data_IF_991280867929
#
_entry.id   IF_991280867929
#
_cell.length_a   1.000
_cell.length_b   1.000
_cell.length_c   1.000
_cell.angle_alpha   90.00
_cell.angle_beta   90.00
_cell.angle_gamma   90.00
#
_symmetry.space_group_name_H-M   'P 1'
#
loop_
_entity.id
_entity.type
_entity.pdbx_description
1 polymer ?
#
# COMPACT_ATOMS: atom_id res chain seq x y z
N UNK A 1 -25.69 -16.66 -4.06
CA UNK A 1 -23.58 -17.57 -4.14
C UNK A 1 -23.51 -17.68 -2.55
N UNK A 2 -23.14 -18.86 -2.25
CA UNK A 2 -22.51 -18.80 -0.39
C UNK A 2 -21.45 -18.65 -0.22
N UNK A 3 -21.47 -18.07 0.38
CA UNK A 3 -20.20 -17.42 1.40
C UNK A 3 -19.11 -18.45 1.11
N UNK A 4 -19.21 -19.63 1.64
CA UNK A 4 -18.47 -20.92 1.78
C UNK A 4 -17.62 -20.96 0.13
N UNK A 5 -18.32 -20.39 -1.45
CA UNK A 5 -18.14 -20.70 -2.34
C UNK A 5 -16.76 -19.95 -2.96
N UNK A 6 -16.14 -18.79 -1.89
CA UNK A 6 -15.67 -17.73 -2.57
C UNK A 6 -14.16 -17.97 -1.35
N UNK A 7 -13.05 -17.79 -2.78
CA UNK A 7 -11.41 -17.27 -2.14
C UNK A 7 -11.40 -16.42 -2.56
N UNK A 8 -10.65 -15.56 -1.24
CA UNK A 8 -9.73 -14.43 -1.26
C UNK A 8 -8.29 -14.75 -1.24
N UNK A 9 -8.18 -13.70 -2.31
CA UNK A 9 -6.43 -13.67 -2.92
C UNK A 9 -6.13 -12.57 -2.97
N UNK A 10 -4.59 -12.12 -2.45
CA UNK A 10 -4.00 -10.76 -2.52
C UNK A 10 -3.94 -10.27 -4.14
N UNK A 11 -3.33 -9.25 -4.23
CA UNK A 11 -3.04 -8.41 -5.80
C UNK A 11 -2.38 -9.51 -6.51
N UNK A 12 -0.48 -9.49 -5.27
CA UNK A 12 0.53 -9.76 -5.97
C UNK A 12 0.79 -11.27 -6.05
N UNK A 13 -0.13 -12.10 -4.71
CA UNK A 13 -0.21 -13.11 -4.74
C UNK A 13 -0.95 -14.03 -6.00
N UNK A 14 -2.18 -13.37 -6.17
CA UNK A 14 -2.29 -13.62 -7.68
C UNK A 14 -1.87 -13.38 -9.09
N UNK A 15 -0.84 -12.11 -8.82
CA UNK A 15 -0.34 -12.05 -10.56
C UNK A 15 1.17 -12.81 -10.34
N UNK A 16 1.31 -13.49 -9.31
CA UNK A 16 2.48 -14.51 -9.00
C UNK A 16 2.14 -15.84 -9.61
N UNK A 17 0.69 -16.16 -9.61
CA UNK A 17 -0.24 -17.07 -9.88
C UNK A 17 -0.60 -16.85 -11.56
N UNK A 18 -0.59 -15.90 -11.86
CA UNK A 18 -0.92 -15.72 -13.53
C UNK A 18 0.17 -15.75 -14.06
N UNK A 19 1.47 -15.93 -13.89
CA UNK A 19 3.05 -15.62 -14.42
C UNK A 19 3.35 -16.83 -14.39
N UNK A 20 2.74 -17.89 -14.03
CA UNK A 20 3.29 -19.34 -14.27
C UNK A 20 2.84 -20.07 -14.94
N UNK A 21 1.59 -19.80 -15.87
CA UNK A 21 1.06 -19.86 -16.72
C UNK A 21 1.18 -18.75 -18.12
N UNK A 22 1.59 -17.97 -17.68
CA UNK A 22 2.15 -16.90 -19.20
C UNK A 22 3.03 -18.06 -20.23
N UNK A 23 2.60 -18.33 -21.57
CA UNK A 23 3.13 -18.99 -22.52
C UNK A 23 4.41 -17.98 -23.40
N UNK A 24 5.48 -18.83 -22.98
CA UNK A 24 6.85 -17.81 -23.98
C UNK A 24 6.42 -17.78 -25.01
N UNK A 25 5.95 -16.18 -25.16
CA UNK A 25 5.93 -16.09 -26.75
C UNK A 25 6.77 -14.51 -27.02
N UNK A 26 8.01 -15.09 -27.28
CA UNK A 26 8.76 -14.11 -28.12
C UNK A 26 8.11 -13.15 -29.10
N UNK A 27 8.39 -11.88 -28.84
CA UNK A 27 7.76 -10.79 -29.52
C UNK A 27 9.76 -9.58 -29.64
N UNK A 28 9.93 -10.17 -31.11
CA UNK A 28 11.29 -9.80 -31.76
C UNK A 28 12.48 -10.16 -31.31
N UNK A 29 13.51 -10.44 -32.63
CA UNK A 29 14.66 -11.18 -32.45
C UNK A 29 15.34 -10.09 -31.84
N UNK A 30 15.75 -10.46 -30.60
CA UNK A 30 16.72 -10.24 -29.47
C UNK A 30 17.56 -10.59 -28.18
N UNK A 31 16.30 -11.04 -27.49
CA UNK A 31 16.36 -11.12 -26.17
C UNK A 31 15.14 -12.27 -25.65
N UNK A 32 15.80 -13.53 -24.76
CA UNK A 32 14.87 -14.73 -24.75
C UNK A 32 14.58 -14.25 -22.89
N UNK A 33 13.30 -13.66 -23.21
CA UNK A 33 12.53 -13.97 -21.46
C UNK A 33 12.52 -15.10 -21.20
N UNK A 34 13.01 -15.12 -20.04
CA UNK A 34 12.85 -17.01 -19.55
C UNK A 34 10.97 -16.70 -19.11
N UNK A 35 10.19 -17.32 -19.39
CA UNK A 35 8.74 -18.01 -18.62
C UNK A 35 8.81 -18.11 -16.75
N UNK A 36 8.13 -17.32 -16.12
CA UNK A 36 8.07 -17.81 -15.26
C UNK A 36 8.08 -19.57 -14.67
N UNK A 37 7.87 -20.01 -15.36
CA UNK A 37 7.37 -21.71 -15.07
C UNK A 37 8.81 -22.28 -15.71
N UNK A 38 9.76 -21.40 -15.92
CA UNK A 38 11.55 -21.93 -16.51
C UNK A 38 12.25 -21.42 -15.28
N UNK A 39 11.38 -20.39 -14.60
CA UNK A 39 12.48 -19.67 -13.13
C UNK A 39 12.48 -21.25 -11.99
N UNK A 40 13.85 -20.89 -11.97
CA UNK A 40 14.31 -22.73 -10.77
C UNK A 40 13.69 -22.05 -9.82
N UNK A 41 13.51 -23.75 -9.33
CA UNK A 41 12.98 -23.54 -8.11
C UNK A 41 14.14 -23.00 -6.46
N UNK A 42 13.59 -22.14 -6.10
CA UNK A 42 14.38 -21.85 -4.46
C UNK A 42 14.60 -20.23 -5.12
N UNK A 43 14.01 -19.83 -6.21
CA UNK A 43 14.54 -18.57 -6.88
C UNK A 43 13.54 -17.45 -5.95
N UNK A 44 14.36 -16.43 -5.71
CA UNK A 44 13.40 -15.05 -5.06
C UNK A 44 13.10 -14.52 -5.96
N UNK A 45 11.99 -13.71 -6.04
CA UNK A 45 11.47 -12.95 -7.05
C UNK A 45 10.70 -11.68 -6.53
N UNK A 46 10.94 -10.34 -6.54
CA UNK A 46 9.77 -9.47 -6.50
C UNK A 46 8.48 -8.88 -7.25
N UNK A 47 7.41 -9.31 -6.52
CA UNK A 47 6.23 -8.85 -7.02
C UNK A 47 5.84 -7.50 -7.33
N UNK A 48 6.08 -6.84 -8.38
CA UNK A 48 6.08 -4.86 -8.47
C UNK A 48 4.62 -4.79 -9.20
N UNK A 49 3.41 -4.53 -8.62
CA UNK A 49 2.06 -4.18 -9.39
C UNK A 49 1.67 -3.22 -9.25
N UNK A 50 1.87 -2.61 -10.11
CA UNK A 50 1.60 -0.87 -10.54
C UNK A 50 0.35 -0.80 -10.94
N UNK A 51 -0.81 -0.65 -10.07
CA UNK A 51 -2.11 -0.36 -10.60
C UNK A 51 -2.36 1.09 -10.78
N UNK A 52 -3.39 1.26 -11.22
CA UNK A 52 -4.27 2.59 -11.23
C UNK A 52 -3.60 4.24 -10.31
N UNK A 53 -4.70 3.44 -8.96
CA UNK A 53 -3.86 3.89 -7.57
C UNK A 53 -2.95 3.91 -6.83
N UNK A 54 -2.14 2.75 -7.09
CA UNK A 54 -1.30 2.05 -6.00
C UNK A 54 -0.28 1.53 -6.65
N UNK A 55 1.34 1.26 -6.02
CA UNK A 55 2.27 0.79 -6.09
C UNK A 55 2.52 -0.51 -5.06
N UNK A 56 2.02 -2.03 -4.96
CA UNK A 56 1.74 -2.30 -4.23
C UNK A 56 3.50 -4.01 -4.69
N UNK A 57 4.16 -3.86 -3.54
CA UNK A 57 5.46 -4.69 -3.94
C UNK A 57 5.44 -5.75 -2.32
N UNK A 58 6.07 -7.12 -3.25
CA UNK A 58 6.13 -8.09 -2.20
C UNK A 58 7.27 -9.21 -2.52
N UNK A 59 7.82 -9.56 -2.04
CA UNK A 59 9.04 -10.74 -2.03
C UNK A 59 8.34 -11.97 -1.90
N UNK A 60 8.79 -12.82 -2.80
CA UNK A 60 8.08 -14.17 -3.08
C UNK A 60 9.57 -15.40 -3.50
N UNK A 61 9.15 -16.46 -3.00
CA UNK A 61 10.03 -17.59 -2.89
C UNK A 61 9.33 -18.69 -3.68
N UNK A 62 9.86 -19.16 -4.93
CA UNK A 62 9.62 -20.41 -5.78
C UNK A 62 9.75 -21.43 -4.57
N UNK A 63 8.55 -21.98 -4.56
CA UNK A 63 8.83 -23.20 -3.50
C UNK A 63 8.95 -25.09 -4.59
N UNK A 64 7.77 -25.04 -5.37
CA UNK A 64 7.87 -25.33 -6.34
C UNK A 64 7.06 -24.82 -7.78
N UNK A 65 7.10 -25.91 -8.31
CA UNK A 65 6.21 -25.51 -9.44
C UNK A 65 4.67 -24.93 -9.63
N UNK A 66 4.45 -25.14 -8.53
CA UNK A 66 2.71 -24.82 -7.98
C UNK A 66 2.80 -23.91 -6.79
N UNK A 67 3.92 -23.58 -5.96
CA UNK A 67 3.76 -23.38 -4.60
C UNK A 67 4.64 -21.69 -4.62
N UNK A 68 4.58 -20.66 -4.00
CA UNK A 68 5.20 -19.61 -3.53
C UNK A 68 4.92 -19.25 -2.08
N UNK A 69 6.12 -18.95 -1.62
CA UNK A 69 6.13 -18.76 -0.41
C UNK A 69 6.35 -17.21 -0.37
N UNK A 70 5.46 -16.23 0.17
CA UNK A 70 5.80 -14.99 1.28
C UNK A 70 6.83 -14.49 1.82
N UNK A 71 8.13 -13.82 1.86
CA UNK A 71 9.38 -13.74 2.38
C UNK A 71 9.44 -12.27 3.18
N UNK A 72 8.56 -11.29 2.22
CA UNK A 72 8.76 -10.08 2.87
C UNK A 72 7.00 -9.64 2.75
N UNK A 73 6.88 -8.31 4.32
CA UNK A 73 5.34 -7.97 4.03
C UNK A 73 5.18 -7.35 3.14
N UNK A 74 3.78 -7.17 2.18
CA UNK A 74 3.48 -6.33 1.38
C UNK A 74 3.94 -5.09 1.77
N UNK A 75 4.70 -3.97 1.20
CA UNK A 75 4.11 -2.52 0.92
C UNK A 75 4.10 -2.09 -0.25
N UNK A 76 4.02 -0.56 -0.05
CA UNK A 76 3.52 0.33 -1.51
C UNK A 76 3.17 1.47 -1.09
N UNK A 77 2.96 2.41 -2.30
CA UNK A 77 2.43 4.04 -2.04
C UNK A 77 1.91 4.17 -3.18
N UNK A 78 1.02 5.64 -2.92
CA UNK A 78 0.52 6.15 -4.24
C UNK A 78 0.88 6.52 -5.58
N UNK A 79 1.51 5.38 -6.12
CA UNK A 79 2.39 5.92 -7.00
C UNK A 79 1.82 4.93 -8.48
N UNK A 80 0.65 5.13 -8.35
CA UNK A 80 -0.08 4.53 -9.77
C UNK A 80 -0.18 5.47 -11.28
N UNK A 81 -0.93 4.69 -11.80
CA UNK A 81 -0.85 5.73 -13.02
C UNK A 81 -1.81 6.93 -13.05
N UNK A 82 -2.31 7.00 -12.04
CA UNK A 82 -3.48 7.96 -11.62
C UNK A 82 -2.29 8.97 -11.02
N UNK A 83 -1.54 9.07 -10.31
CA UNK A 83 -0.35 10.00 -10.47
C UNK A 83 0.02 10.88 -11.34
N UNK A 84 0.12 10.32 -13.21
CA UNK A 84 0.70 10.81 -14.06
C UNK A 84 -0.17 11.41 -14.48
N UNK A 85 -1.51 10.77 -14.51
CA UNK A 85 -2.84 11.39 -14.80
C UNK A 85 -3.03 13.06 -14.00
N UNK A 86 -2.73 12.82 -12.81
CA UNK A 86 -2.72 14.05 -11.54
C UNK A 86 -1.26 14.95 -12.27
N UNK A 87 -0.36 15.28 -12.94
CA UNK A 87 0.39 15.43 -13.18
C UNK A 87 0.51 16.42 -14.33
N UNK A 88 -0.67 15.41 -15.65
CA UNK A 88 -0.65 16.30 -16.80
C UNK A 88 -1.99 17.40 -16.74
N UNK A 89 -3.13 16.66 -15.64
CA UNK A 89 -3.94 17.90 -15.20
C UNK A 89 -3.54 18.83 -14.95
N UNK A 90 -2.54 18.76 -13.63
CA UNK A 90 -1.87 20.17 -13.09
C UNK A 90 -1.37 20.91 -14.36
N UNK A 91 -0.82 20.08 -15.27
CA UNK A 91 -0.08 21.08 -16.37
C UNK A 91 -1.37 21.83 -17.30
N UNK A 92 -2.09 21.36 -17.47
CA UNK A 92 -3.02 21.90 -18.14
C UNK A 92 -3.22 23.11 -17.16
N UNK A 93 -4.14 22.71 -16.10
CA UNK A 93 -4.49 23.91 -15.14
C UNK A 93 -3.53 25.23 -14.95
N UNK A 94 -2.26 24.85 -14.73
CA UNK A 94 -0.66 25.69 -15.19
C UNK A 94 -1.44 26.57 -16.26
N UNK A 95 -1.27 26.18 -17.24
CA UNK A 95 -1.41 27.09 -18.92
C UNK A 95 -2.79 27.75 -18.36
N UNK A 96 -4.10 27.19 -17.98
CA UNK A 96 -5.42 28.02 -18.49
C UNK A 96 -5.79 28.78 -17.81
N UNK A 97 -5.45 28.11 -16.32
CA UNK A 97 -5.91 28.71 -14.76
C UNK A 97 -7.05 27.36 -14.34
N UNK A 98 -7.02 27.34 -12.93
CA UNK A 98 -7.91 26.62 -12.45
C UNK A 98 -9.55 26.64 -12.84
N UNK A 99 -9.68 27.94 -13.05
CA UNK A 99 -11.29 28.22 -13.33
C UNK A 99 -11.29 28.21 -14.21
N UNK A 100 -10.84 27.95 -15.60
CA UNK A 100 -11.26 27.56 -16.88
C UNK A 100 -11.11 26.39 -17.18
N UNK A 101 -10.05 25.31 -16.47
CA UNK A 101 -10.11 23.87 -16.87
C UNK A 101 -11.50 23.21 -15.90
N UNK A 102 -11.43 24.04 -14.93
CA UNK A 102 -12.87 23.43 -13.75
C UNK A 102 -13.74 23.64 -14.98
N UNK A 103 -14.47 24.79 -15.33
CA UNK A 103 -15.41 25.19 -15.71
C UNK A 103 -15.52 24.03 -17.04
N UNK A 104 -14.37 23.41 -17.91
CA UNK A 104 -14.13 23.15 -19.07
C UNK A 104 -14.82 21.74 -18.39
N UNK A 105 -14.36 21.07 -17.44
CA UNK A 105 -14.65 19.68 -17.21
C UNK A 105 -16.18 19.60 -16.51
N UNK A 106 -16.44 20.85 -16.04
CA UNK A 106 -17.79 20.44 -15.86
C UNK A 106 -18.76 21.19 -17.03
N UNK A 107 -18.61 21.62 -18.14
CA UNK A 107 -19.23 22.06 -19.25
C UNK A 107 -19.55 21.33 -20.19
N UNK A 108 -18.31 20.55 -20.08
CA UNK A 108 -17.99 19.58 -21.32
C UNK A 108 -17.71 18.18 -20.77
N UNK A 109 -18.12 17.57 -20.09
CA UNK A 109 -17.58 16.56 -19.44
C UNK A 109 -16.99 14.96 -20.54
N UNK A 110 -17.65 14.88 -21.81
CA UNK A 110 -17.48 14.19 -22.41
C UNK A 110 -16.02 14.56 -23.36
N UNK A 111 -16.05 15.57 -23.81
CA UNK A 111 -14.78 16.28 -24.35
C UNK A 111 -13.63 15.98 -23.22
N UNK A 112 -13.81 16.74 -21.97
CA UNK A 112 -12.94 15.93 -20.77
C UNK A 112 -12.23 14.51 -21.30
N UNK A 113 -13.65 13.70 -20.90
CA UNK A 113 -13.44 12.39 -21.05
C UNK A 113 -12.54 11.62 -22.48
N UNK A 114 -12.47 12.72 -23.40
CA UNK A 114 -11.87 12.40 -24.72
C UNK A 114 -10.53 12.41 -24.72
N UNK A 115 -10.42 13.59 -24.11
CA UNK A 115 -8.90 14.45 -23.92
C UNK A 115 -8.14 13.38 -22.56
N UNK A 116 -8.65 12.82 -21.79
CA UNK A 116 -7.71 12.01 -20.69
C UNK A 116 -8.13 10.67 -21.36
N UNK A 117 -8.86 10.39 -22.67
CA UNK A 117 -8.55 8.78 -22.82
C UNK A 117 -7.66 8.78 -23.90
N UNK A 118 -7.29 10.35 -24.63
CA UNK A 118 -5.90 10.28 -25.48
C UNK A 118 -4.97 10.26 -24.68
N UNK A 119 -4.87 10.78 -23.57
CA UNK A 119 -3.43 10.94 -22.55
C UNK A 119 -3.15 9.40 -22.16
N UNK A 120 -4.55 8.88 -21.95
CA UNK A 120 -4.29 7.39 -21.61
C UNK A 120 -3.48 6.33 -22.76
N UNK A 121 -3.95 6.69 -23.62
CA UNK A 121 -2.90 6.02 -25.04
C UNK A 121 -1.72 6.64 -25.13
N UNK A 122 -1.28 7.84 -25.19
CA UNK A 122 -0.24 8.12 -25.33
C UNK A 122 0.77 7.75 -23.85
N UNK A 123 0.21 7.62 -22.54
CA UNK A 123 0.94 7.37 -21.65
C UNK A 123 1.15 5.33 -21.34
N UNK A 124 0.40 4.74 -22.28
CA UNK A 124 0.79 3.40 -22.28
C UNK A 124 2.27 3.57 -22.84
N UNK A 125 2.20 4.01 -24.09
CA UNK A 125 2.38 3.91 -25.57
C UNK A 125 3.96 4.98 -25.76
N UNK A 126 4.31 5.48 -24.94
CA UNK A 126 5.29 6.80 -24.72
C UNK A 126 6.31 5.91 -24.55
N UNK A 127 7.76 6.46 -25.36
CA UNK A 127 9.14 5.75 -25.22
C UNK A 127 10.21 6.37 -24.72
N UNK A 128 10.99 6.68 -24.02
CA UNK A 128 12.03 7.30 -24.41
C UNK A 128 12.82 7.73 -25.55
N UNK A 129 13.28 6.35 -26.43
CA UNK A 129 13.75 6.34 -27.10
C UNK A 129 13.49 6.81 -28.02
N UNK A 130 11.81 7.32 -28.36
CA UNK A 130 11.30 8.02 -29.56
C UNK A 130 12.12 8.93 -30.11
N UNK A 131 12.52 9.82 -29.10
CA UNK A 131 12.83 11.46 -29.34
C UNK A 131 12.21 12.30 -30.42
N UNK A 132 10.83 12.17 -30.30
CA UNK A 132 9.98 12.41 -31.21
C UNK A 132 8.79 13.18 -30.49
N UNK A 133 8.49 14.35 -31.05
CA UNK A 133 7.26 15.02 -30.33
C UNK A 133 5.81 14.42 -30.40
N UNK A 134 5.62 14.46 -29.16
CA UNK A 134 4.29 13.96 -28.83
C UNK A 134 2.95 14.64 -29.40
N UNK A 135 2.18 14.03 -30.35
CA UNK A 135 1.20 14.57 -30.85
C UNK A 135 -0.63 14.26 -29.96
N UNK A 136 -0.93 15.06 -29.35
CA UNK A 136 -1.73 15.16 -28.58
C UNK A 136 -3.39 16.15 -29.57
N UNK A 137 -4.31 15.93 -29.44
CA UNK A 137 -5.53 16.23 -30.22
C UNK A 137 -5.98 17.34 -28.74
N UNK A 138 -6.47 18.36 -29.23
CA UNK A 138 -6.53 19.39 -27.79
C UNK A 138 -7.78 19.43 -28.03
N UNK A 139 -9.00 19.59 -27.59
CA UNK A 139 -10.43 19.84 -27.08
C UNK A 139 -10.55 21.19 -27.46
N UNK A 140 -11.29 21.65 -28.52
CA UNK A 140 -11.49 22.91 -29.37
C UNK A 140 -12.45 23.27 -27.70
N UNK A 141 -13.30 22.57 -27.36
CA UNK A 141 -14.08 23.45 -26.29
C UNK A 141 -13.41 23.95 -24.66
N UNK A 142 -12.23 23.15 -24.65
CA UNK A 142 -11.00 24.12 -23.62
C UNK A 142 -11.08 25.51 -24.71
N UNK A 143 -10.32 25.59 -25.45
CA UNK A 143 -10.06 26.55 -25.93
C UNK A 143 -11.29 27.73 -26.40
N UNK A 144 -12.38 26.97 -26.68
CA UNK A 144 -13.36 28.14 -26.70
C UNK A 144 -13.75 28.70 -24.87
N UNK A 145 -14.15 27.91 -24.03
CA UNK A 145 -13.56 28.48 -22.49
C UNK A 145 -12.71 29.31 -22.35
N UNK A 146 -10.97 28.74 -22.14
CA UNK A 146 -10.49 29.76 -22.36
C UNK A 146 -10.54 31.24 -22.87
N UNK A 147 -10.83 30.98 -24.11
CA UNK A 147 -11.19 32.76 -24.98
C UNK A 147 -12.41 33.20 -24.14
N UNK A 148 -13.27 32.55 -23.73
CA UNK A 148 -14.67 33.06 -23.16
C UNK A 148 -14.43 33.90 -21.41
N UNK A 149 -13.48 32.96 -20.83
CA UNK A 149 -13.03 33.26 -19.76
C UNK A 149 -11.64 34.56 -19.38
N UNK A 150 -10.75 34.09 -20.29
CA UNK A 150 -9.59 35.44 -20.45
C UNK A 150 -9.36 36.30 -21.34
N UNK A 151 -10.68 36.25 -22.23
CA UNK A 151 -10.27 36.91 -23.53
C UNK A 151 -9.21 36.56 -24.01
N UNK A 152 -7.99 35.66 -24.23
CA UNK A 152 -7.27 34.65 -24.82
C UNK A 152 -7.31 33.47 -24.86
N UNK A 153 -7.00 33.15 -26.46
CA UNK A 153 -7.23 31.81 -27.05
C UNK A 153 -5.87 30.63 -25.91
N UNK A 154 -6.27 29.73 -25.86
CA UNK A 154 -4.99 28.08 -25.22
C UNK A 154 -4.48 28.65 -26.04
N UNK A 155 -3.71 28.48 -27.32
CA UNK A 155 -2.93 28.84 -28.02
C UNK A 155 -1.75 29.79 -27.53
N UNK A 156 -2.16 31.20 -27.35
CA UNK A 156 -1.57 32.27 -26.89
C UNK A 156 -1.32 32.25 -25.78
N UNK A 157 -2.35 31.63 -24.84
CA UNK A 157 -1.86 31.52 -23.76
C UNK A 157 -0.49 30.08 -23.36
N UNK A 158 -0.90 29.35 -23.97
CA UNK A 158 1.16 28.59 -23.96
C UNK A 158 2.04 29.74 -24.12
N UNK A 159 2.13 30.55 -25.35
CA UNK A 159 3.32 31.55 -25.69
C UNK A 159 3.81 32.62 -24.44
N UNK A 160 2.94 32.69 -23.52
CA UNK A 160 2.55 33.43 -22.26
C UNK A 160 3.81 32.69 -20.84
N UNK A 161 3.94 31.38 -21.12
CA UNK A 161 4.10 30.21 -20.23
C UNK A 161 5.78 29.71 -20.99
N UNK A 162 6.45 29.50 -19.52
CA UNK A 162 7.85 28.91 -19.83
C UNK A 162 7.88 27.86 -20.90
N UNK A 163 6.51 26.98 -21.82
CA UNK A 163 6.10 25.66 -22.73
C UNK A 163 6.54 26.86 -23.92
N UNK A 164 6.56 27.96 -24.32
CA UNK A 164 6.03 28.78 -25.76
C UNK A 164 7.19 28.26 -26.67
N UNK A 165 8.30 27.11 -26.30
CA UNK A 165 9.33 26.91 -27.50
C UNK A 165 9.15 25.31 -27.43
N UNK A 166 8.32 24.71 -26.64
CA UNK A 166 8.01 23.63 -26.41
C UNK A 166 6.98 22.91 -27.08
N UNK A 167 5.94 23.48 -26.99
CA UNK A 167 4.28 23.38 -27.47
C UNK A 167 4.20 24.46 -28.74
N UNK A 168 3.77 23.19 -29.71
CA UNK A 168 3.41 23.58 -31.18
C UNK A 168 2.00 23.42 -31.39
N UNK A 169 1.19 24.36 -31.91
CA UNK A 169 -0.25 24.06 -32.44
C UNK A 169 -0.72 24.11 -34.20
N UNK A 170 -0.84 22.85 -34.40
CA UNK A 170 -1.30 22.43 -35.76
C UNK A 170 -2.56 22.19 -35.98
N UNK A 171 -3.86 23.07 -36.13
CA UNK A 171 -4.80 22.91 -36.18
C UNK A 171 -5.11 22.88 -34.37
N UNK A 172 -5.99 21.57 -34.41
CA UNK A 172 -6.27 21.34 -32.85
C UNK A 172 -5.33 20.58 -32.32
N UNK A 173 -3.93 19.92 -33.06
CA UNK A 173 -2.95 19.40 -32.69
C UNK A 173 -1.85 19.74 -32.07
N UNK A 174 -2.10 19.77 -30.60
CA UNK A 174 -0.66 19.73 -30.25
C UNK A 174 0.46 19.31 -30.00
N UNK A 175 1.67 19.59 -30.38
CA UNK A 175 3.05 18.93 -30.85
C UNK A 175 4.23 19.34 -29.51
N UNK A 176 3.90 18.39 -28.17
CA UNK A 176 4.16 19.04 -27.10
C UNK A 176 5.68 18.43 -27.17
N UNK A 177 6.88 18.80 -26.33
CA UNK A 177 8.72 18.37 -26.63
C UNK A 177 8.53 17.02 -25.39
N UNK A 178 8.93 16.07 -25.76
CA UNK A 178 8.91 14.69 -25.09
C UNK A 178 9.07 14.96 -23.46
N UNK A 179 10.22 16.02 -23.34
CA UNK A 179 11.07 16.56 -22.37
C UNK A 179 9.78 16.62 -21.08
N UNK A 180 8.90 17.57 -21.86
CA UNK A 180 7.62 17.91 -20.75
C UNK A 180 6.42 16.44 -20.63
N UNK A 181 6.01 15.98 -21.29
CA UNK A 181 5.17 14.41 -21.27
C UNK A 181 6.19 13.45 -20.31
N UNK A 182 7.61 13.44 -20.24
CA UNK A 182 8.39 12.59 -19.16
C UNK A 182 8.25 12.95 -17.63
N UNK A 183 8.89 14.54 -18.43
CA UNK A 183 8.41 15.32 -16.31
C UNK A 183 6.67 14.58 -15.68
N UNK A 184 5.77 14.09 -16.53
CA UNK A 184 4.72 13.61 -15.97
C UNK A 184 4.63 12.47 -14.95
N UNK A 185 6.15 11.78 -15.47
CA UNK A 185 6.19 10.52 -15.25
C UNK A 185 7.60 10.51 -14.09
N UNK A 186 7.93 11.01 -14.32
CA UNK A 186 9.47 11.42 -13.46
C UNK A 186 9.49 11.26 -11.90
N UNK A 187 8.74 12.03 -10.99
CA UNK A 187 7.99 11.91 -9.67
C UNK A 187 7.80 10.54 -9.26
N UNK A 188 6.74 9.92 -10.22
CA UNK A 188 5.88 9.23 -10.05
C UNK A 188 7.00 7.63 -10.05
N UNK A 189 8.06 7.46 -11.17
CA UNK A 189 9.23 6.40 -11.40
C UNK A 189 10.19 6.72 -10.55
N UNK A 190 10.57 7.97 -10.30
CA UNK A 190 11.30 8.20 -8.61
C UNK A 190 10.60 7.39 -7.64
N UNK A 191 9.89 7.37 -7.38
CA UNK A 191 9.19 7.18 -5.52
C UNK A 191 9.39 5.14 -5.99
N UNK A 192 8.92 4.89 -6.97
CA UNK A 192 8.57 3.42 -7.43
C UNK A 192 10.37 3.11 -7.58
N UNK A 193 11.01 3.32 -8.36
CA UNK A 193 12.93 3.27 -8.10
C UNK A 193 13.42 3.31 -7.15
N UNK A 194 13.58 4.19 -6.12
CA UNK A 194 14.08 4.54 -4.77
C UNK A 194 13.30 2.99 -3.52
N UNK A 195 11.99 2.94 -3.82
CA UNK A 195 11.12 2.42 -2.82
C UNK A 195 11.78 1.05 -3.26
N UNK A 196 12.03 0.38 -4.06
CA UNK A 196 12.50 -1.17 -4.95
C UNK A 196 14.01 -0.66 -4.53
N UNK A 197 14.81 0.22 -4.62
CA UNK A 197 16.33 -0.10 -3.99
C UNK A 197 16.58 -0.12 -2.81
N UNK A 198 15.54 0.95 -1.96
CA UNK A 198 15.33 0.46 -0.53
C UNK A 198 15.24 -0.85 0.28
N UNK A 199 14.24 -1.43 -1.01
CA UNK A 199 13.77 -3.12 -0.46
C UNK A 199 15.31 -3.78 -0.91
N UNK A 200 15.34 -3.78 -1.51
CA UNK A 200 17.07 -4.80 -2.04
C UNK A 200 17.68 -4.52 -0.92
N UNK A 201 18.19 -3.04 -0.64
CA UNK A 201 19.29 -2.93 0.46
C UNK A 201 19.13 -3.73 1.63
N UNK A 202 17.81 -3.21 1.96
CA UNK A 202 17.34 -3.88 3.37
C UNK A 202 17.73 -5.62 3.61
N UNK A 203 17.47 -6.11 2.67
CA UNK A 203 17.62 -7.84 2.59
C UNK A 203 19.06 -8.85 3.05
N UNK A 204 20.17 -7.90 3.35
CA UNK A 204 21.35 -8.39 4.00
C UNK A 204 21.75 -9.55 3.62
N UNK A 205 21.77 -10.29 2.41
CA UNK A 205 22.54 -11.18 1.70
C UNK A 205 21.31 -12.30 1.40
N UNK A 206 19.75 -12.03 1.49
CA UNK A 206 18.95 -13.01 0.12
C UNK A 206 18.47 -11.66 -0.75
N UNK A 207 19.43 -12.81 -2.21
CA UNK A 207 19.38 -11.80 -3.43
C UNK A 207 18.23 -12.26 -4.27
N UNK A 208 17.57 -11.23 -4.34
CA UNK A 208 16.31 -10.96 -5.69
C UNK A 208 16.56 -11.43 -6.99
N UNK A 209 17.15 -12.15 -7.43
CA UNK A 209 16.89 -12.63 -9.06
C UNK A 209 16.08 -12.20 -9.86
N UNK A 210 15.05 -11.41 -9.85
CA UNK A 210 13.43 -11.65 -10.87
C UNK A 210 12.73 -10.28 -10.47
N UNK A 211 12.65 -9.41 -11.16
CA UNK A 211 11.56 -8.04 -10.94
C UNK A 211 10.38 -8.84 -11.69
N UNK A 212 9.50 -9.05 -10.81
CA UNK A 212 8.17 -9.06 -12.10
C UNK A 212 7.09 -8.03 -11.52
N UNK A 213 6.88 -7.35 -13.22
CA UNK A 213 5.85 -6.13 -13.32
C UNK A 213 4.54 -6.35 -13.41
N UNK A 214 4.19 -6.20 -12.76
CA UNK A 214 2.64 -6.45 -13.27
C UNK A 214 1.58 -5.13 -12.81
N UNK A 215 0.36 -5.43 -13.32
CA UNK A 215 -0.28 -3.64 -12.87
C UNK A 215 -0.68 -3.90 -14.36
N UNK A 216 -1.70 -2.71 -14.78
CA UNK A 216 -2.33 -1.76 -15.45
C UNK A 216 -1.25 -1.00 -15.88
N UNK A 217 -1.17 -0.34 -14.95
CA UNK A 217 0.68 0.78 -15.17
C UNK A 217 1.73 0.33 -15.42
N UNK A 218 2.00 -1.16 -15.44
CA UNK A 218 3.17 -1.94 -16.13
C UNK A 218 3.25 -1.81 -17.32
N UNK A 219 1.96 -1.76 -18.13
CA UNK A 219 1.68 -1.65 -19.68
C UNK A 219 2.44 -0.22 -20.37
N UNK A 220 2.82 0.53 -18.95
CA UNK A 220 3.70 2.11 -19.46
C UNK A 220 4.78 1.83 -20.14
N UNK A 221 5.55 2.07 -21.50
CA UNK A 221 6.47 1.96 -21.64
C UNK A 221 7.50 2.48 -21.40
N UNK A 222 7.57 3.84 -20.98
CA UNK A 222 7.88 4.49 -20.24
C UNK A 222 8.33 3.90 -18.72
N UNK A 223 7.66 3.36 -17.83
CA UNK A 223 7.89 2.47 -16.77
C UNK A 223 8.63 1.66 -17.00
N UNK A 224 8.30 0.71 -17.98
CA UNK A 224 9.09 -0.81 -18.54
C UNK A 224 10.85 -0.42 -18.52
N UNK A 225 11.25 1.05 -19.21
CA UNK A 225 12.06 0.81 -19.85
C UNK A 225 12.97 1.67 -18.47
N UNK A 226 12.57 2.29 -17.69
CA UNK A 226 13.24 2.97 -16.64
C UNK A 226 13.30 1.60 -14.99
N UNK A 227 12.61 0.91 -15.20
CA UNK A 227 12.51 -0.52 -14.43
C UNK A 227 13.99 -1.27 -14.95
N UNK A 228 13.79 -1.39 -16.38
CA UNK A 228 14.81 -2.43 -16.93
C UNK A 228 16.37 -1.53 -16.45
N UNK A 229 16.16 -0.30 -17.33
CA UNK A 229 17.76 0.33 -17.35
C UNK A 229 17.98 0.46 -15.64
N UNK A 230 16.97 0.46 -14.75
CA UNK A 230 17.98 0.85 -13.33
C UNK A 230 17.74 -0.45 -12.52
N UNK A 231 16.98 -1.81 -13.12
CA UNK A 231 17.50 -3.02 -11.69
C UNK A 231 17.84 -4.82 -13.31
N UNK A 232 17.79 -4.21 -14.57
CA UNK A 232 17.95 -5.38 -15.70
C UNK A 232 19.49 -5.35 -15.40
N UNK A 233 19.97 -6.65 -14.96
CA UNK A 233 21.69 -6.91 -14.65
C UNK A 233 21.81 -8.01 -14.95
N UNK A 234 23.14 -8.43 -15.06
CA UNK A 234 23.76 -10.48 -15.08
C UNK A 234 23.51 -10.97 -13.89
N UNK A 235 22.31 -10.19 -12.85
CA UNK A 235 21.91 -11.11 -11.68
C UNK A 235 21.20 -10.50 -11.23
N UNK A 236 19.77 -10.36 -11.99
CA UNK A 236 18.57 -9.85 -11.80
C UNK A 236 17.97 -9.53 -12.85
N UNK A 237 16.69 -10.12 -13.59
CA UNK A 237 16.07 -10.11 -14.60
C UNK A 237 14.84 -9.39 -14.25
N UNK A 238 14.24 -8.11 -14.88
CA UNK A 238 13.25 -7.43 -15.16
C UNK A 238 11.76 -8.33 -16.22
N UNK A 239 10.91 -9.00 -15.75
CA UNK A 239 10.18 -9.80 -16.40
C UNK A 239 8.37 -8.91 -16.13
N UNK A 240 7.88 -8.58 -17.48
CA UNK A 240 6.89 -7.72 -17.94
C UNK A 240 5.87 -9.26 -18.23
N UNK A 241 4.91 -9.13 -18.03
CA UNK A 241 4.00 -10.19 -18.88
C UNK A 241 3.43 -9.44 -19.81
N UNK A 242 2.98 -10.16 -21.06
CA UNK A 242 2.69 -9.56 -22.37
C UNK A 242 1.25 -9.03 -22.13
N UNK A 243 0.02 -9.12 -21.24
CA UNK A 243 -0.81 -8.53 -20.69
C UNK A 243 -0.83 -8.01 -19.18
N UNK A 244 -0.04 -7.23 -18.54
CA UNK A 244 0.45 -7.11 -17.14
C UNK A 244 -0.52 -6.59 -16.82
N UNK A 245 -1.70 -6.24 -16.72
CA UNK A 245 -2.93 -5.50 -16.35
C UNK A 245 -3.52 -6.90 -15.96
N UNK A 246 -4.03 -7.67 -16.60
CA UNK A 246 -4.65 -8.81 -16.29
C UNK A 246 -4.18 -9.65 -15.51
N UNK A 247 -2.72 -9.80 -15.17
CA UNK A 247 -1.83 -10.30 -14.32
C UNK A 247 -2.58 -11.21 -13.23
N UNK A 248 -3.05 -10.18 -12.62
CA UNK A 248 -4.19 -10.30 -10.85
C UNK A 248 -5.24 -11.33 -11.46
N UNK A 249 -6.07 -10.64 -12.69
CA UNK A 249 -7.61 -10.97 -12.42
C UNK A 249 -7.33 -12.47 -13.03
N UNK A 250 -6.45 -13.07 -13.91
CA UNK A 250 -5.53 -14.15 -14.75
C UNK A 250 -5.67 -14.97 -13.59
N UNK A 251 -4.77 -14.75 -12.40
CA UNK A 251 -4.23 -15.27 -11.08
C UNK A 251 -5.41 -15.87 -10.28
N UNK A 252 -6.13 -15.22 -9.83
CA UNK A 252 -7.33 -15.54 -9.21
C UNK A 252 -8.47 -16.07 -9.43
N UNK A 253 -8.40 -16.19 -10.98
CA UNK A 253 -8.96 -17.73 -11.43
C UNK A 253 -8.29 -18.89 -11.25
N UNK A 254 -6.75 -18.40 -12.01
CA UNK A 254 -5.70 -19.94 -11.19
C UNK A 254 -5.73 -20.12 -9.64
N UNK A 255 -5.84 -19.38 -9.06
CA UNK A 255 -6.31 -19.39 -7.47
C UNK A 255 -7.45 -19.71 -7.25
N UNK A 256 -8.57 -19.74 -7.71
CA UNK A 256 -10.16 -20.23 -7.08
C UNK A 256 -10.15 -21.64 -8.06
N UNK A 257 -9.73 -22.01 -8.85
CA UNK A 257 -9.60 -23.71 -9.52
C UNK A 257 -8.54 -24.47 -8.84
N UNK A 258 -7.58 -23.75 -8.25
CA UNK A 258 -6.68 -24.81 -7.43
C UNK A 258 -6.30 -24.99 -6.13
N UNK A 259 -5.90 -25.91 -5.32
CA UNK A 259 -5.74 -25.69 -4.12
C UNK A 259 -4.32 -25.87 -3.73
N UNK A 260 -3.88 -25.15 -2.47
CA UNK A 260 -2.96 -25.40 -2.11
C UNK A 260 -1.80 -24.62 -2.76
N UNK A 261 -2.02 -23.49 -3.23
CA UNK A 261 -1.08 -22.77 -4.05
C UNK A 261 -0.09 -21.59 -3.59
N UNK A 262 -0.94 -21.58 -2.12
CA UNK A 262 0.29 -20.11 -1.06
C UNK A 262 0.49 -21.54 0.13
N UNK A 263 2.01 -21.61 0.07
CA UNK A 263 2.76 -22.84 1.09
C UNK A 263 2.83 -21.51 2.12
N UNK A 264 3.15 -20.10 2.13
CA UNK A 264 2.86 -19.43 3.32
C UNK A 264 2.78 -18.44 3.07
N UNK A 265 1.69 -17.12 3.64
CA UNK A 265 1.13 -16.24 4.28
C UNK A 265 2.32 -15.47 5.08
N UNK A 266 3.01 -14.37 4.87
CA UNK A 266 3.72 -13.62 6.55
C UNK A 266 2.49 -12.98 6.80
N UNK A 267 1.41 -13.09 7.59
CA UNK A 267 0.33 -12.35 7.85
C UNK A 267 0.57 -12.67 9.69
N UNK A 268 0.36 -11.66 10.16
CA UNK A 268 0.18 -11.30 11.60
C UNK A 268 1.06 -10.87 12.38
N UNK A 269 1.41 -9.66 13.27
CA UNK A 269 2.25 -9.45 14.40
C UNK A 269 2.31 -10.26 15.12
N UNK A 270 2.92 -11.62 15.42
CA UNK A 270 2.41 -12.01 16.95
C UNK A 270 3.18 -11.46 18.04
N UNK A 271 1.77 -11.07 18.72
CA UNK A 271 2.80 -10.50 20.33
C UNK A 271 2.62 -11.76 21.15
N UNK A 272 3.82 -11.43 22.15
CA UNK A 272 3.46 -12.21 23.31
C UNK A 272 3.17 -11.57 24.43
N UNK A 273 2.20 -11.20 25.12
CA UNK A 273 1.60 -10.40 25.91
C UNK A 273 1.92 -11.73 27.58
N UNK A 274 2.24 -10.66 28.46
CA UNK A 274 2.55 -11.20 29.73
C UNK A 274 1.87 -10.66 30.54
N UNK A 275 1.09 -10.86 31.17
CA UNK A 275 -0.11 -10.10 32.51
C UNK A 275 0.18 -10.64 33.80
N UNK A 276 1.28 -9.79 34.75
CA UNK A 276 1.14 -10.31 36.05
C UNK A 276 0.26 -9.66 36.31
N UNK A 277 -0.61 -10.59 37.84
CA UNK A 277 -1.33 -9.91 38.36
C UNK A 277 -1.36 -10.39 39.92
N UNK A 278 -0.93 -9.25 40.64
CA UNK A 278 0.13 -10.27 41.95
C UNK A 278 -1.33 -9.12 43.21
N UNK A 279 -1.23 -9.74 44.12
CA UNK A 279 -1.97 -9.38 45.61
C UNK A 279 -2.15 -7.90 45.52
N UNK A 280 -1.56 -6.98 45.18
CA UNK A 280 -1.27 -5.92 45.26
C UNK A 280 -1.21 -5.25 43.75
N UNK A 281 -0.29 -5.18 42.94
CA UNK A 281 0.12 -4.96 42.11
C UNK A 281 -0.13 -6.01 40.59
N UNK A 282 -0.71 -5.51 39.31
CA UNK A 282 -0.29 -5.76 38.32
C UNK A 282 0.37 -5.14 37.22
N UNK A 283 0.62 -5.71 36.39
CA UNK A 283 1.74 -5.18 35.36
C UNK A 283 1.69 -5.83 33.97
N UNK A 284 2.05 -5.32 32.94
CA UNK A 284 2.04 -6.31 31.78
C UNK A 284 3.29 -5.68 30.99
N UNK A 285 3.97 -6.97 29.96
CA UNK A 285 4.94 -6.44 28.88
C UNK A 285 4.12 -6.93 27.52
N UNK A 286 4.91 -6.56 27.15
CA UNK A 286 4.82 -7.36 25.52
C UNK A 286 6.21 -7.34 25.07
N UNK A 287 6.02 -8.49 23.82
CA UNK A 287 7.49 -8.90 22.83
C UNK A 287 6.89 -8.74 21.70
N UNK A 288 7.30 -7.96 20.67
CA UNK A 288 6.81 -8.19 19.10
C UNK A 288 7.97 -9.16 18.85
N UNK A 289 7.42 -10.24 18.00
CA UNK A 289 8.30 -11.08 17.53
C UNK A 289 8.84 -10.88 16.54
N UNK A 290 8.84 -10.00 15.12
CA UNK A 290 9.94 -9.54 14.35
C UNK A 290 11.46 -8.68 15.70
N UNK A 291 10.77 -7.66 16.53
CA UNK A 291 11.49 -7.73 17.23
C UNK A 291 12.88 -8.44 18.09
N UNK A 292 11.93 -9.60 18.74
CA UNK A 292 12.22 -10.64 19.00
C UNK A 292 13.41 -11.27 18.42
N UNK A 293 13.34 -11.42 17.08
CA UNK A 293 14.45 -12.05 16.15
C UNK A 293 15.91 -10.67 15.59
N UNK A 294 15.40 -9.93 15.77
CA UNK A 294 16.57 -8.93 16.14
C UNK A 294 17.28 -8.92 17.43
N UNK A 295 16.53 -8.93 18.47
CA UNK A 295 17.18 -8.54 20.11
C UNK A 295 15.79 -9.62 20.77
N UNK A 296 16.67 -10.90 21.11
CA UNK A 296 15.80 -11.50 22.17
C UNK A 296 15.60 -10.83 23.16
N UNK A 297 15.78 -9.83 23.90
CA UNK A 297 16.25 -9.21 24.91
C UNK A 297 14.95 -8.12 25.21
N UNK A 298 14.47 -7.38 23.67
CA UNK A 298 14.21 -6.19 23.67
C UNK A 298 12.32 -6.69 24.17
N UNK A 299 12.21 -6.79 25.55
CA UNK A 299 10.71 -6.78 25.80
C UNK A 299 10.46 -5.28 26.59
N UNK A 300 9.20 -4.60 26.15
CA UNK A 300 8.79 -3.63 26.32
C UNK A 300 7.20 -3.56 27.85
N UNK A 301 7.42 -2.77 28.44
CA UNK A 301 6.54 -2.74 29.27
C UNK A 301 5.33 -1.88 29.10
N UNK A 302 4.42 -2.15 29.52
CA UNK A 302 3.37 -1.52 28.84
C UNK A 302 2.83 -0.49 30.22
N UNK A 303 2.85 0.44 29.71
CA UNK A 303 2.33 1.72 30.90
C UNK A 303 0.62 1.37 31.25
N UNK A 304 0.49 1.43 32.04
CA UNK A 304 -1.16 1.89 32.54
C UNK A 304 -1.30 3.52 32.50
N UNK A 305 -2.69 4.20 32.09
CA UNK A 305 -2.53 5.87 32.17
C UNK A 305 -3.48 5.95 33.62
N UNK A 306 -3.01 6.71 34.40
CA UNK A 306 -3.73 7.06 35.17
C UNK A 306 -4.86 8.44 34.89
N UNK A 307 -6.19 8.62 35.67
CA UNK A 307 -7.20 9.13 35.18
C UNK A 307 -6.42 11.13 35.08
N UNK A 308 -5.44 10.84 35.86
CA UNK A 308 -4.57 12.47 35.78
C UNK A 308 -3.47 12.72 34.42
N UNK A 309 -3.89 11.86 33.38
CA UNK A 309 -2.98 11.24 32.60
C UNK A 309 -1.34 10.84 32.79
N UNK A 310 -1.27 10.77 34.08
CA UNK A 310 0.58 9.98 34.54
C UNK A 310 0.61 8.39 34.33
N UNK A 311 1.52 8.08 33.25
CA UNK A 311 1.88 6.97 33.06
C UNK A 311 2.46 5.78 34.05
N UNK A 312 2.14 4.69 34.36
CA UNK A 312 2.67 4.02 35.41
C UNK A 312 2.71 2.52 34.96
N UNK A 313 4.11 2.23 35.30
CA UNK A 313 4.41 0.82 34.37
C UNK A 313 3.91 -0.81 35.60
N UNK A 314 2.94 -0.23 36.43
CA UNK A 314 2.23 -0.74 37.37
C UNK A 314 0.42 -0.21 37.90
N UNK A 315 -0.20 -0.99 37.57
CA UNK A 315 -1.52 -1.26 38.35
C UNK A 315 -1.77 -1.59 39.50
N UNK A 316 -2.92 -0.90 40.51
CA UNK A 316 -3.37 -1.39 41.49
C UNK A 316 -4.07 -2.74 41.15
N UNK A 317 -4.11 -3.64 42.31
CA UNK A 317 -4.94 -4.86 42.10
C UNK A 317 -5.63 -4.44 42.97
N UNK A 318 -7.01 -3.41 42.19
CA UNK A 318 -8.39 -2.99 43.48
C UNK A 318 -9.73 -3.11 42.35
N UNK A 319 -10.95 -3.11 42.75
CA UNK A 319 -12.31 -3.16 42.36
C UNK A 319 -13.08 -2.29 42.45
N UNK A 320 -13.36 -1.30 42.15
CA UNK A 320 -15.08 -0.13 42.79
C UNK A 320 -16.22 -0.72 42.12
N UNK A 321 -17.11 -0.99 42.91
CA UNK A 321 -18.15 -1.09 42.33
C UNK A 321 -19.44 -0.21 43.27
N UNK A 322 -20.51 0.38 42.62
CA UNK A 322 -21.33 1.10 43.05
C UNK A 322 -22.17 0.18 44.15
N UNK A 323 -23.30 1.35 44.65
CA UNK A 323 -24.05 0.47 45.40
C UNK A 323 -24.98 -0.55 44.97
N UNK A 324 -24.92 -0.81 43.50
CA UNK A 324 -25.78 -1.74 42.33
C UNK A 324 -25.05 -2.77 42.49
N UNK A 325 -24.08 -3.06 42.73
CA UNK A 325 -22.84 -3.81 42.93
C UNK A 325 -22.22 -3.52 41.33
N UNK A 326 -22.64 -2.89 40.46
CA UNK A 326 -21.87 -3.11 39.13
C UNK A 326 -20.57 -2.34 38.90
N UNK A 327 -19.77 -2.35 38.13
CA UNK A 327 -18.17 -2.35 37.92
C UNK A 327 -17.86 -0.90 37.78
N UNK A 328 -17.37 -0.06 38.36
CA UNK A 328 -17.49 1.73 38.43
C UNK A 328 -15.58 1.81 38.05
N UNK A 329 -15.01 1.04 38.44
CA UNK A 329 -13.45 0.89 38.26
C UNK A 329 -12.85 -0.16 38.57
N UNK A 330 -11.06 0.11 37.79
CA UNK A 330 -10.58 -0.98 38.19
C UNK A 330 -9.36 -0.56 38.87
N UNK A 331 -8.33 -0.67 39.36
CA UNK A 331 -6.75 -0.48 39.54
C UNK A 331 -6.69 0.60 39.98
N UNK A 332 -5.59 1.85 40.01
CA UNK A 332 -5.44 3.01 39.89
C UNK A 332 -6.51 3.87 39.53
N UNK A 333 -7.40 3.71 38.71
CA UNK A 333 -9.01 4.57 38.19
C UNK A 333 -9.77 4.34 39.40
N UNK A 334 -9.88 2.87 39.82
CA UNK A 334 -10.52 2.70 41.07
C UNK A 334 -10.00 3.26 42.54
N UNK A 335 -8.74 3.12 42.71
CA UNK A 335 -8.31 4.25 43.77
C UNK A 335 -8.23 5.59 43.94
N UNK A 336 -8.25 6.07 42.76
CA UNK A 336 -8.21 7.66 42.48
C UNK A 336 -9.66 7.86 42.91
N UNK A 337 -10.54 7.52 42.36
CA UNK A 337 -12.40 7.46 42.21
C UNK A 337 -12.72 7.22 43.79
N UNK A 338 -12.07 6.31 44.22
CA UNK A 338 -12.53 5.92 45.88
C UNK A 338 -11.73 7.55 46.62
N UNK A 339 -10.77 6.95 46.55
CA UNK A 339 -10.24 8.64 46.93
C UNK A 339 -11.33 9.84 47.56
N UNK A 340 -11.76 10.25 46.18
CA UNK A 340 -12.96 11.56 45.45
C UNK A 340 -13.94 10.88 46.34
N UNK A 341 -14.19 9.69 46.39
CA UNK A 341 -15.36 9.68 47.74
C UNK A 341 -14.94 9.36 48.95
N UNK A 342 -14.22 9.17 49.57
CA UNK A 342 -13.88 9.31 50.67
C UNK A 342 -13.46 11.31 50.94
N UNK A 343 -13.11 11.71 50.23
CA UNK A 343 -13.18 13.56 50.77
C UNK A 343 -14.58 14.06 50.11
N UNK A 344 -15.33 13.45 49.49
CA UNK A 344 -16.62 13.83 49.42
C UNK A 344 -18.02 13.37 51.02
N UNK A 345 -17.07 12.17 51.55
CA UNK A 345 -17.87 11.37 52.63
C UNK A 345 -19.04 10.85 51.97
N UNK A 346 -18.95 10.23 50.77
CA UNK A 346 -19.66 9.02 50.50
C UNK A 346 -19.62 7.61 50.24
N UNK A 347 -17.91 7.26 50.72
CA UNK A 347 -17.76 5.93 50.23
C UNK A 347 -18.60 4.81 50.65
N UNK A 348 -18.96 4.78 51.88
CA UNK A 348 -20.21 3.88 52.62
C UNK A 348 -20.91 3.35 51.99
N UNK A 349 -21.65 4.08 50.69
CA UNK A 349 -22.33 3.36 49.31
C UNK A 349 -21.77 3.00 48.86
N UNK A 350 -20.48 2.52 48.67
CA UNK A 350 -19.57 1.77 47.49
C UNK A 350 -18.95 1.13 48.13
N UNK A 351 -18.26 -0.17 46.89
CA UNK A 351 -17.90 -1.47 47.60
C UNK A 351 -16.30 -1.40 46.71
N UNK A 352 -15.24 -1.01 47.92
CA UNK A 352 -13.98 -1.35 47.24
C UNK A 352 -13.44 -2.41 48.13
N UNK A 353 -13.06 -2.93 46.84
CA UNK A 353 -12.19 -4.19 46.96
C UNK A 353 -10.54 -4.20 46.44
N UNK A 354 -9.55 -4.59 47.32
CA UNK A 354 -7.84 -4.03 47.55
C UNK A 354 -7.30 -5.00 48.19
N UNK A 355 -6.48 -5.92 47.05
CA UNK A 355 -5.14 -6.88 47.36
C UNK A 355 -6.10 -7.79 47.91
N UNK A 356 -7.26 -8.42 46.76
CA UNK A 356 -6.98 -9.74 46.87
C UNK A 356 -6.46 -10.75 46.00
N UNK A 357 -6.87 -11.56 46.35
CA UNK A 357 -6.45 -13.11 45.79
C UNK A 357 -7.53 -13.18 44.04
N UNK A 358 -6.86 -13.17 42.81
CA UNK A 358 -7.71 -14.06 42.04
C UNK A 358 -7.40 -15.59 42.50
N UNK A 359 -8.84 -15.82 42.89
CA UNK A 359 -8.82 -17.46 42.77
C UNK A 359 -9.15 -18.11 41.21
N UNK A 360 -7.70 -18.04 40.51
CA UNK A 360 -8.05 -18.83 38.86
C UNK A 360 -8.01 -20.68 39.29
N UNK A 361 -9.01 -21.24 38.87
CA UNK A 361 -9.27 -22.33 38.98
C UNK A 361 -7.82 -22.98 38.99
N UNK A 362 -8.00 -24.31 39.23
CA UNK A 362 -6.54 -25.41 39.23
C UNK A 362 -6.27 -25.70 37.19
N UNK A 363 -5.63 -24.54 36.80
CA UNK A 363 -5.42 -24.13 35.49
C UNK A 363 -3.82 -23.12 35.57
N UNK A 364 -2.93 -23.91 35.91
CA UNK A 364 -1.85 -22.52 36.06
C UNK A 364 -1.72 -22.15 34.59
N UNK A 365 -2.02 -20.34 34.52
CA UNK A 365 -2.08 -19.85 32.58
C UNK A 365 -0.81 -18.96 33.07
N UNK A 366 0.26 -18.22 32.56
CA UNK A 366 0.56 -17.84 31.81
C UNK A 366 -0.58 -17.09 31.08
N UNK A 367 -1.44 -16.33 30.91
CA UNK A 367 -2.58 -15.50 29.97
C UNK A 367 -1.36 -15.38 28.68
N UNK A 368 -0.95 -16.25 27.78
CA UNK A 368 -0.32 -16.11 26.52
C UNK A 368 -1.64 -15.65 25.54
N UNK A 369 -2.18 -14.23 25.60
CA UNK A 369 -2.96 -13.47 24.75
C UNK A 369 -1.98 -13.54 23.23
N UNK A 370 -2.35 -14.33 22.44
CA UNK A 370 -2.17 -14.26 20.83
C UNK A 370 -3.11 -13.47 20.31
N UNK A 371 -2.67 -11.95 20.23
CA UNK A 371 -3.40 -11.25 19.72
C UNK A 371 -3.19 -11.58 18.36
N UNK A 372 -3.72 -11.83 17.48
CA UNK A 372 -3.90 -12.02 16.08
C UNK A 372 -4.71 -10.84 15.41
N UNK A 373 -3.97 -9.68 15.46
CA UNK A 373 -4.76 -8.20 14.81
C UNK A 373 -4.96 -8.35 13.84
N UNK A 374 -6.81 -8.61 13.29
CA UNK A 374 -7.62 -7.80 12.25
C UNK A 374 -7.67 -6.50 12.75
N UNK A 375 -7.37 -5.07 11.68
CA UNK A 375 -8.07 -3.94 11.71
C UNK A 375 -9.47 -4.18 11.48
N UNK A 376 -10.65 -4.33 12.65
CA UNK A 376 -12.08 -3.63 12.70
C UNK A 376 -12.56 -4.58 14.36
N UNK A 377 -13.06 -3.61 14.85
CA UNK A 377 -14.16 -3.99 16.00
C UNK A 377 -13.54 -4.30 17.56
N UNK A 378 -13.63 -3.58 18.54
CA UNK A 378 -14.14 -3.27 19.82
C UNK A 378 -13.64 -4.67 20.84
N UNK A 379 -12.51 -4.10 21.52
CA UNK A 379 -12.96 -4.78 22.60
C UNK A 379 -14.46 -5.38 23.21
N UNK A 380 -14.56 -6.65 24.02
CA UNK A 380 -15.36 -7.20 24.69
C UNK A 380 -14.57 -7.87 26.10
N UNK A 381 -14.51 -7.53 26.84
CA UNK A 381 -13.64 -8.54 28.22
C UNK A 381 -15.27 -9.07 29.09
N UNK A 382 -15.81 -9.92 29.01
CA UNK A 382 -16.56 -11.18 29.70
C UNK A 382 -15.57 -11.25 31.65
#
# INVERSE_FOLDING_TARGET
MKRENLKIVFEPEAASFACRYLPVITLSQTTYQPCFSEVPIGTIYMVVDLGGGTADIVIHKKIDQRRVKEISRPCGGPWGGTAVDTNFTSFLIKIVGAKVFMKFKQTFPLDYADLMQEFEVKKRTVEQSMNKKIHFKMSSELSNICQQETGVDFKATVLETEYRHKIRFIGDKAMIDPEIFYGFFDPVAKNIVEHVKNILEARHGSKVELLLMVGGFSESKYIQNIMKSEFQSNTMDVLIPKDPGMSVIKGAVVFAREENLLAFRVRDVVCVAALHIGKSIAAMAIQIRDKFEQNPNHVLGVPFMGSNGVQTMHNSTCVLLDHAMNLSGVGNEAEEKYKQLCDLSIEKEWHFFKDFYLQLDEQLFMILLYVVGKTSGSLNIV
#
